data_IF_867566855134
#
_entry.id   IF_867566855134
#
_cell.length_a   1.000
_cell.length_b   1.000
_cell.length_c   1.000
_cell.angle_alpha   90.00
_cell.angle_beta   90.00
_cell.angle_gamma   90.00
#
_symmetry.space_group_name_H-M   'P 1'
#
loop_
_entity.id
_entity.type
_entity.pdbx_description
1 polymer ?
#
# COMPACT_ATOMS: atom_id res chain seq x y z
N UNK A 1 -52.52 3.72 13.35
CA UNK A 1 -51.37 4.44 14.20
C UNK A 1 -50.10 3.91 15.17
N UNK A 2 -50.34 2.30 15.31
CA UNK A 2 -49.05 1.74 15.76
C UNK A 2 -48.36 1.35 14.54
N UNK A 3 -48.54 1.20 13.58
CA UNK A 3 -47.83 0.53 12.56
C UNK A 3 -46.70 1.68 11.74
N UNK A 4 -47.19 2.59 11.55
CA UNK A 4 -46.48 4.37 11.22
C UNK A 4 -45.62 4.53 12.56
N UNK A 5 -45.85 4.39 14.01
CA UNK A 5 -44.93 4.64 14.61
C UNK A 5 -43.58 3.56 14.20
N UNK A 6 -43.80 2.27 14.28
CA UNK A 6 -43.30 1.23 13.96
C UNK A 6 -42.44 1.48 12.60
N UNK A 7 -42.61 2.00 12.05
CA UNK A 7 -41.70 2.39 10.66
C UNK A 7 -40.77 3.62 11.01
N UNK A 8 -41.47 4.32 11.80
CA UNK A 8 -40.18 5.74 12.08
C UNK A 8 -39.15 5.15 12.90
N UNK A 9 -39.35 4.19 13.71
CA UNK A 9 -38.81 3.65 14.77
C UNK A 9 -37.46 2.32 13.90
N UNK A 10 -38.21 1.76 12.38
CA UNK A 10 -37.14 1.03 11.83
C UNK A 10 -36.74 1.64 10.72
N UNK A 11 -37.02 2.96 10.26
CA UNK A 11 -35.97 3.83 9.52
C UNK A 11 -34.87 4.33 10.43
N UNK A 12 -35.16 4.95 11.58
CA UNK A 12 -34.00 5.45 12.39
C UNK A 12 -32.88 4.25 12.51
N UNK A 13 -33.67 3.22 13.04
CA UNK A 13 -32.32 2.01 13.70
C UNK A 13 -31.87 1.79 12.40
N UNK A 14 -32.17 1.97 10.81
CA UNK A 14 -31.69 1.82 9.39
C UNK A 14 -30.54 2.53 9.84
N UNK A 15 -30.90 4.08 9.33
CA UNK A 15 -30.04 5.18 9.42
C UNK A 15 -29.14 5.34 10.29
N UNK A 16 -29.47 4.45 11.70
CA UNK A 16 -28.14 4.59 12.82
C UNK A 16 -27.09 3.38 12.23
N UNK A 17 -27.75 2.29 11.95
CA UNK A 17 -26.47 1.37 11.30
C UNK A 17 -25.86 1.85 10.08
N UNK A 18 -26.74 2.84 9.27
CA UNK A 18 -25.67 2.63 7.61
C UNK A 18 -25.00 4.06 7.96
N UNK A 19 -24.95 5.01 9.03
CA UNK A 19 -24.03 5.66 9.43
C UNK A 19 -23.02 5.25 10.53
N UNK A 20 -23.24 4.04 11.19
CA UNK A 20 -22.27 2.95 11.82
C UNK A 20 -21.25 2.36 10.78
N UNK A 21 -21.85 1.89 9.59
CA UNK A 21 -21.00 1.52 8.87
C UNK A 21 -20.41 2.37 8.06
N UNK A 22 -20.81 3.67 8.01
CA UNK A 22 -19.55 4.68 7.14
C UNK A 22 -18.16 5.06 8.38
N UNK A 23 -18.43 4.91 9.61
CA UNK A 23 -17.62 5.10 10.65
C UNK A 23 -16.42 4.67 10.25
N UNK A 24 -16.74 3.07 10.16
CA UNK A 24 -15.72 1.21 10.24
C UNK A 24 -14.70 1.72 8.70
N UNK A 25 -15.70 2.18 7.89
CA UNK A 25 -15.28 1.92 6.16
C UNK A 25 -14.12 2.57 6.19
N UNK A 26 -12.96 2.74 6.96
CA UNK A 26 -11.61 3.42 6.78
C UNK A 26 -10.68 2.85 7.13
N UNK A 27 -10.45 1.53 6.95
CA UNK A 27 -9.07 0.75 7.57
C UNK A 27 -8.24 1.10 6.15
N UNK A 28 -7.26 1.92 6.48
CA UNK A 28 -5.37 2.11 5.89
C UNK A 28 -5.34 0.73 5.69
N UNK A 29 -5.06 -0.12 4.63
CA UNK A 29 -4.54 -1.54 4.20
C UNK A 29 -3.37 -0.99 3.74
N UNK A 30 -2.66 -1.94 4.83
CA UNK A 30 -1.09 -2.07 4.60
C UNK A 30 -0.72 -3.32 3.67
N UNK A 31 -0.02 -2.78 2.99
CA UNK A 31 0.55 -3.48 1.40
C UNK A 31 1.69 -3.80 1.63
N UNK A 32 2.23 -5.16 1.53
CA UNK A 32 3.70 -5.21 1.84
C UNK A 32 4.17 -6.01 0.36
N UNK A 33 5.16 -5.15 0.46
CA UNK A 33 5.91 -5.84 -1.05
C UNK A 33 7.48 -6.66 -0.42
N UNK A 34 7.79 -7.76 -1.07
CA UNK A 34 9.15 -8.33 -0.77
C UNK A 34 10.06 -7.84 -1.52
N UNK A 35 11.27 -7.60 -1.23
CA UNK A 35 12.17 -7.14 -2.22
C UNK A 35 13.26 -8.48 -2.36
N UNK A 36 12.80 -9.43 -3.58
CA UNK A 36 13.95 -10.47 -3.92
C UNK A 36 12.57 -12.00 -3.11
N UNK A 37 12.45 -12.52 -4.22
CA UNK A 37 11.67 -13.88 -3.93
C UNK A 37 12.12 -14.41 -5.14
N UNK A 38 11.82 -15.62 -4.78
CA UNK A 38 12.20 -17.32 -5.22
C UNK A 38 13.89 -17.51 -6.00
N UNK A 39 14.83 -16.71 -5.21
CA UNK A 39 16.16 -16.94 -6.11
C UNK A 39 15.89 -15.94 -6.67
N UNK A 40 15.33 -14.70 -6.87
CA UNK A 40 15.14 -13.37 -8.31
C UNK A 40 15.55 -12.33 -7.57
N UNK A 41 16.13 -11.16 -8.39
CA UNK A 41 16.00 -9.77 -8.27
C UNK A 41 14.42 -9.42 -8.48
N UNK A 42 13.45 -9.63 -7.72
CA UNK A 42 12.27 -9.12 -8.09
C UNK A 42 11.41 -8.39 -7.06
N UNK A 43 10.82 -7.15 -6.98
CA UNK A 43 9.70 -6.50 -6.36
C UNK A 43 8.06 -7.69 -6.47
N UNK A 44 8.02 -8.16 -5.57
CA UNK A 44 7.00 -9.29 -5.69
C UNK A 44 5.82 -8.62 -4.15
N UNK A 45 4.40 -8.38 -5.05
CA UNK A 45 4.08 -7.98 -6.22
C UNK A 45 5.18 -7.12 -6.85
N UNK A 46 5.19 -7.14 -8.25
CA UNK A 46 5.98 -5.75 -8.85
C UNK A 46 4.88 -4.85 -9.04
N UNK A 47 3.20 -5.06 -9.31
CA UNK A 47 3.08 -4.01 -9.46
C UNK A 47 1.53 -3.87 -8.79
N UNK A 48 0.99 -2.88 -7.94
CA UNK A 48 0.08 -2.60 -7.21
C UNK A 48 -0.47 -1.55 -7.54
N UNK A 49 -1.93 -1.58 -7.00
CA UNK A 49 -2.97 -0.19 -7.12
C UNK A 49 -3.26 -0.30 -5.71
N UNK A 50 -3.50 1.34 -4.93
CA UNK A 50 -3.27 1.63 -3.63
C UNK A 50 -4.07 2.99 -3.46
N UNK A 51 -4.66 3.16 -2.89
CA UNK A 51 -5.16 4.65 -2.09
C UNK A 51 -4.85 5.67 -2.13
N UNK A 52 -5.08 7.15 -2.43
CA UNK A 52 -4.01 7.95 -1.66
C UNK A 52 -4.18 7.93 -0.07
N UNK A 53 -3.07 8.28 0.40
CA UNK A 53 -2.78 7.86 1.71
C UNK A 53 -2.30 6.61 2.59
N UNK A 54 -2.39 5.61 1.13
CA UNK A 54 -2.07 4.24 1.92
C UNK A 54 -0.60 3.94 1.91
N UNK A 55 -0.23 3.34 3.00
CA UNK A 55 1.50 3.15 3.23
C UNK A 55 1.56 1.37 2.66
N UNK A 56 2.63 1.33 2.02
CA UNK A 56 3.23 0.30 1.52
C UNK A 56 4.77 -0.12 2.34
N UNK A 57 4.51 -1.28 2.75
CA UNK A 57 5.92 -1.74 3.55
C UNK A 57 6.64 -2.90 2.45
N UNK A 58 8.11 -2.20 2.11
CA UNK A 58 8.96 -3.03 1.56
C UNK A 58 9.66 -3.53 2.67
N UNK A 59 9.73 -5.24 2.43
CA UNK A 59 10.47 -6.21 3.22
C UNK A 59 11.44 -6.81 2.43
N UNK A 60 12.86 -6.76 2.86
CA UNK A 60 14.08 -7.05 2.45
C UNK A 60 13.50 -8.58 3.03
N UNK A 61 13.54 -9.78 1.98
CA UNK A 61 13.35 -11.07 1.68
C UNK A 61 14.37 -11.73 1.11
N UNK A 62 14.96 -11.83 0.14
CA UNK A 62 16.15 -12.66 -0.61
C UNK A 62 17.04 -11.58 -1.17
N UNK A 63 18.22 -12.40 -1.31
CA UNK A 63 19.37 -11.20 -1.92
C UNK A 63 19.76 -10.03 -1.76
N UNK A 64 19.78 -9.54 -0.58
CA UNK A 64 20.36 -8.41 -0.44
C UNK A 64 21.86 -7.87 -1.30
N UNK A 65 21.75 -6.42 -1.03
CA UNK A 65 21.07 -5.83 -0.25
C UNK A 65 20.13 -4.38 -1.22
N UNK A 66 18.77 -4.31 -0.74
CA UNK A 66 17.68 -3.51 -1.47
C UNK A 66 17.88 -2.36 -1.09
N UNK A 67 17.21 -1.47 -2.21
CA UNK A 67 16.74 0.05 -1.89
C UNK A 67 15.39 -0.21 -2.83
N UNK A 68 14.72 1.08 -2.70
CA UNK A 68 13.34 1.67 -3.30
C UNK A 68 13.68 3.05 -3.83
N UNK A 69 13.48 3.27 -4.93
CA UNK A 69 14.15 4.84 -5.77
C UNK A 69 12.64 4.88 -6.81
N UNK A 70 12.10 6.37 -6.21
CA UNK A 70 10.89 6.03 -7.22
C UNK A 70 11.31 7.38 -8.27
N UNK A 71 11.57 7.31 -9.44
CA UNK A 71 11.97 7.84 -10.56
C UNK A 71 11.16 9.62 -10.70
N UNK A 72 11.92 10.31 -10.19
CA UNK A 72 11.18 11.86 -10.37
C UNK A 72 10.78 11.88 -9.24
N UNK A 73 10.58 11.52 -7.96
CA UNK A 73 10.14 11.32 -6.60
C UNK A 73 10.93 10.81 -5.76
N UNK A 74 11.61 11.94 -5.16
CA UNK A 74 12.55 11.32 -4.11
C UNK A 74 12.20 11.49 -2.72
N UNK A 75 10.85 12.05 -2.71
CA UNK A 75 9.73 12.04 -1.43
C UNK A 75 9.48 10.90 -1.14
N UNK A 76 9.21 10.17 -2.22
CA UNK A 76 8.32 9.00 -1.94
C UNK A 76 10.29 7.49 -2.10
N UNK A 77 11.20 8.44 -2.11
CA UNK A 77 12.25 6.64 -2.32
C UNK A 77 12.76 6.76 -0.98
N UNK A 78 13.44 5.12 -0.97
CA UNK A 78 14.03 4.88 0.14
C UNK A 78 15.92 4.48 -0.51
N UNK A 79 16.47 5.56 -0.03
CA UNK A 79 17.95 5.29 -0.49
C UNK A 79 18.23 4.68 0.09
N UNK A 80 18.02 4.50 1.41
CA UNK A 80 18.93 3.48 2.38
C UNK A 80 19.06 1.65 1.90
N UNK A 81 20.21 1.23 2.42
CA UNK A 81 20.18 -0.08 1.70
C UNK A 81 19.69 -0.62 2.96
N UNK A 82 18.77 -1.72 2.71
CA UNK A 82 18.43 -3.10 3.63
C UNK A 82 19.67 -4.19 3.54
N UNK A 83 20.45 -4.43 4.92
CA UNK A 83 20.97 -5.83 4.00
C UNK A 83 20.20 -7.08 5.16
N UNK A 84 19.77 -6.79 6.18
CA UNK A 84 19.55 -7.91 7.13
C UNK A 84 17.87 -8.53 6.46
N UNK A 85 18.04 -9.88 6.84
CA UNK A 85 16.87 -10.53 6.53
C UNK A 85 15.61 -10.11 7.08
N UNK A 86 14.33 -9.50 6.50
CA UNK A 86 13.00 -9.15 7.20
C UNK A 86 13.42 -7.56 7.77
N UNK A 87 14.12 -7.10 7.10
CA UNK A 87 14.53 -5.44 7.67
C UNK A 87 13.76 -4.89 6.45
N UNK A 88 12.73 -4.08 7.07
CA UNK A 88 12.16 -2.94 6.33
C UNK A 88 11.63 -1.97 6.67
N UNK A 89 11.01 -0.69 5.62
CA UNK A 89 10.65 0.23 5.40
C UNK A 89 9.04 0.72 5.08
N UNK A 90 8.58 1.98 5.52
CA UNK A 90 7.49 2.11 4.52
C UNK A 90 7.36 2.94 4.35
N UNK A 91 6.62 3.26 2.65
CA UNK A 91 6.30 4.60 2.14
C UNK A 91 5.08 4.68 2.09
N UNK A 92 4.12 6.33 2.66
CA UNK A 92 3.45 6.26 2.69
C UNK A 92 2.92 7.71 1.08
N UNK A 93 2.24 6.88 0.22
CA UNK A 93 2.00 7.85 -0.96
C UNK A 93 0.59 8.59 -0.70
N UNK A 94 0.81 9.76 -1.02
CA UNK A 94 -0.22 11.32 -0.21
C UNK A 94 -1.06 11.60 -1.73
N UNK A 95 -0.50 11.23 -2.65
CA UNK A 95 -0.51 11.93 -4.06
C UNK A 95 -0.88 11.11 -5.09
N UNK A 96 -2.14 11.13 -5.85
CA UNK A 96 -2.77 10.37 -6.95
C UNK A 96 -1.36 10.33 -7.86
N UNK A 97 -1.32 9.45 -9.05
CA UNK A 97 -0.71 9.11 -9.78
C UNK A 97 0.30 7.42 -10.03
N UNK A 98 1.11 7.70 -11.16
CA UNK A 98 1.54 6.46 -11.41
C UNK A 98 3.20 6.53 -11.29
N UNK A 99 3.77 5.76 -10.39
CA UNK A 99 5.28 5.79 -10.11
C UNK A 99 5.86 4.47 -10.16
N UNK A 100 6.73 4.76 -10.67
CA UNK A 100 7.59 3.83 -11.51
C UNK A 100 8.87 3.92 -9.99
N UNK A 101 9.10 2.70 -9.79
CA UNK A 101 10.20 2.22 -8.95
C UNK A 101 11.37 1.30 -9.36
N UNK A 102 12.33 1.37 -8.69
CA UNK A 102 13.72 0.51 -8.81
C UNK A 102 14.46 0.32 -7.61
N UNK A 103 15.26 -0.93 -7.45
CA UNK A 103 16.19 -1.18 -6.66
C UNK A 103 17.56 -0.75 -7.44
N UNK A 104 18.28 0.29 -6.81
CA UNK A 104 19.61 0.83 -7.64
C UNK A 104 20.44 0.03 -8.25
N UNK A 105 20.85 -1.12 -6.79
CA UNK A 105 21.69 -2.51 -6.88
C UNK A 105 21.90 -3.06 -7.94
N UNK A 106 20.18 -3.10 -8.17
CA UNK A 106 19.92 -4.48 -8.65
C UNK A 106 19.16 -4.06 -10.08
N UNK A 107 18.73 -2.32 -10.84
CA UNK A 107 18.18 -2.51 -11.64
C UNK A 107 18.60 -2.98 -13.11
N UNK A 108 19.97 -2.97 -12.88
CA UNK A 108 20.13 -3.48 -14.20
C UNK A 108 19.75 -5.19 -14.60
N UNK A 109 19.72 -5.94 -13.43
CA UNK A 109 19.04 -6.91 -14.09
C UNK A 109 17.70 -7.18 -13.35
N UNK A 110 16.77 -6.03 -13.70
CA UNK A 110 15.58 -5.88 -13.65
C UNK A 110 14.80 -6.18 -13.14
N UNK A 111 15.01 -5.40 -11.36
CA UNK A 111 14.68 -5.61 -10.93
C UNK A 111 13.72 -3.89 -10.21
N UNK A 112 12.84 -3.85 -10.73
CA UNK A 112 11.78 -2.72 -10.72
C UNK A 112 10.13 -2.96 -10.64
N UNK A 113 9.22 -1.91 -10.44
CA UNK A 113 7.81 -2.31 -10.10
C UNK A 113 7.46 -0.98 -10.27
N UNK A 114 5.89 -0.91 -10.07
CA UNK A 114 5.36 0.36 -10.18
C UNK A 114 3.86 0.17 -9.31
N UNK A 115 3.84 1.18 -9.05
CA UNK A 115 2.55 1.62 -8.15
C UNK A 115 1.59 2.55 -8.87
N UNK A 116 0.22 2.01 -8.68
CA UNK A 116 -0.62 2.81 -9.31
C UNK A 116 -1.68 3.64 -7.72
N UNK A 117 -1.68 4.75 -7.69
CA UNK A 117 -2.49 5.17 -6.19
C UNK A 117 -3.76 6.59 -7.34
N UNK A 118 -4.44 5.98 -6.48
CA UNK A 118 -5.81 6.29 -6.78
C UNK A 118 -6.92 6.78 -5.67
#
# INVERSE_FOLDING_TARGET
>A
MKEFLNWSKRCVVVCILLVFCFFWGSTAYAVEILMGNEGMLVFEPCEITIAVGDTVTFRNNELPPHNMMVSDHPEYSHSDLAFAPGESFDVTFDKAGDYRFQCDPHAGAGMIGGIHVE
#
